data_IF_385348792938
#
_entry.id   IF_385348792938
#
_cell.length_a   1.000
_cell.length_b   1.000
_cell.length_c   1.000
_cell.angle_alpha   90.00
_cell.angle_beta   90.00
_cell.angle_gamma   90.00
#
_symmetry.space_group_name_H-M   'P 1'
#
loop_
_entity.id
_entity.type
_entity.pdbx_description
1 polymer ?
#
# COMPACT_ATOMS: atom_id res chain seq x y z
N UNK A 1 28.99 18.25 0.34
CA UNK A 1 28.74 17.24 -0.76
C UNK A 1 27.42 16.37 -0.56
N UNK A 2 26.64 16.68 -1.82
CA UNK A 2 25.38 17.24 -2.12
C UNK A 2 23.61 16.35 -0.96
N UNK A 3 23.42 16.98 -0.62
CA UNK A 3 21.93 16.48 -0.68
C UNK A 3 21.11 15.69 -1.10
N UNK A 4 20.47 14.95 -1.91
CA UNK A 4 19.18 15.00 -2.68
C UNK A 4 18.53 14.08 -1.68
N UNK A 5 17.57 14.10 -0.45
CA UNK A 5 16.83 13.67 -0.35
C UNK A 5 15.86 14.03 -1.19
N UNK A 6 15.58 12.42 -2.24
CA UNK A 6 14.58 12.30 -2.98
C UNK A 6 13.24 11.72 -2.14
N UNK A 7 12.18 12.68 -1.53
CA UNK A 7 11.21 11.84 -0.92
C UNK A 7 11.05 10.97 -1.85
N UNK A 8 11.09 9.82 -2.03
CA UNK A 8 10.51 8.41 -2.43
C UNK A 8 9.02 8.27 -1.52
N UNK A 9 8.10 8.25 -2.39
CA UNK A 9 6.75 7.50 -2.20
C UNK A 9 7.53 6.23 -1.41
N UNK A 10 7.32 5.45 -0.22
CA UNK A 10 7.96 4.05 0.26
C UNK A 10 6.68 3.43 0.30
N UNK A 11 7.05 2.38 -0.49
CA UNK A 11 6.82 1.14 -0.50
C UNK A 11 5.82 0.87 0.95
N UNK A 12 4.23 0.63 1.28
CA UNK A 12 3.79 0.19 2.80
C UNK A 12 3.74 -1.14 3.12
N UNK A 13 4.28 -2.03 1.95
CA UNK A 13 4.84 -3.66 2.09
C UNK A 13 5.50 -3.73 3.19
N UNK A 14 5.13 -4.59 4.47
CA UNK A 14 5.52 -5.14 5.52
C UNK A 14 6.23 -6.68 5.26
N UNK A 15 6.44 -6.65 4.06
CA UNK A 15 7.36 -8.41 3.36
C UNK A 15 6.28 -9.40 3.50
N UNK A 16 4.92 -9.18 3.56
CA UNK A 16 3.70 -10.16 4.01
C UNK A 16 3.20 -10.13 2.53
N UNK A 17 3.05 -11.06 2.01
CA UNK A 17 2.52 -11.62 0.47
C UNK A 17 1.49 -12.67 0.86
N UNK A 18 0.56 -12.09 1.62
CA UNK A 18 -0.58 -13.31 1.67
C UNK A 18 -1.97 -12.26 1.39
N UNK A 19 -2.83 -12.66 0.70
CA UNK A 19 -3.78 -12.23 -0.10
C UNK A 19 -4.87 -12.95 1.07
N UNK A 20 -5.85 -12.00 1.48
CA UNK A 20 -7.25 -12.87 1.96
C UNK A 20 -8.30 -13.08 0.82
N UNK A 21 -8.37 -14.60 0.78
CA UNK A 21 -9.50 -14.52 -0.16
C UNK A 21 -10.85 -14.00 -0.50
N UNK A 22 -11.02 -13.65 0.76
CA UNK A 22 -12.67 -13.02 0.90
C UNK A 22 -12.79 -11.93 0.80
N UNK A 23 -11.79 -11.04 0.87
CA UNK A 23 -12.14 -9.41 0.28
C UNK A 23 -10.96 -9.22 -1.03
N UNK A 24 -9.75 -10.30 -1.08
CA UNK A 24 -9.16 -9.98 -2.14
C UNK A 24 -7.52 -9.07 -1.74
N UNK A 25 -7.36 -8.36 -0.95
CA UNK A 25 -6.60 -7.96 -0.09
C UNK A 25 -5.22 -8.34 0.31
N UNK A 26 -3.96 -7.56 0.39
CA UNK A 26 -2.76 -8.41 1.24
C UNK A 26 -3.06 -8.10 2.81
N UNK A 27 -3.13 -9.10 3.36
CA UNK A 27 -3.35 -8.86 4.72
C UNK A 27 -2.18 -8.00 5.41
N UNK A 28 -1.26 -8.18 4.56
CA UNK A 28 0.13 -7.13 5.33
C UNK A 28 0.06 -5.48 4.54
N UNK A 29 -0.31 -5.27 3.54
CA UNK A 29 -0.70 -4.01 2.70
C UNK A 29 -1.75 -3.72 2.68
N UNK A 30 -2.71 -4.26 2.86
CA UNK A 30 -4.17 -3.87 2.39
C UNK A 30 -4.68 -3.31 0.66
N UNK A 31 -3.41 -3.95 0.06
CA UNK A 31 -3.68 -3.45 -1.39
C UNK A 31 -3.86 -4.82 -2.17
N UNK A 32 -4.13 -4.92 -3.29
CA UNK A 32 -5.02 -5.93 -4.09
C UNK A 32 -3.54 -6.26 -5.07
N UNK A 33 -3.56 -7.52 -5.66
CA UNK A 33 -2.54 -7.89 -6.57
C UNK A 33 -2.44 -6.71 -7.74
N UNK A 34 -3.49 -6.32 -8.39
CA UNK A 34 -3.17 -5.40 -9.11
C UNK A 34 -2.50 -4.02 -8.98
N UNK A 35 -2.45 -3.51 -7.68
CA UNK A 35 -2.09 -2.55 -6.91
C UNK A 35 -0.71 -2.63 -6.76
N UNK A 36 -0.21 -3.61 -6.44
CA UNK A 36 1.49 -4.29 -6.40
C UNK A 36 1.89 -4.26 -7.55
N UNK A 37 1.10 -4.92 -8.57
CA UNK A 37 1.45 -5.07 -9.69
C UNK A 37 2.12 -3.40 -10.62
N UNK A 38 1.23 -2.33 -10.38
CA UNK A 38 0.97 -1.23 -10.70
C UNK A 38 1.80 -0.59 -10.31
N UNK A 39 2.25 -0.59 -8.94
CA UNK A 39 2.77 0.20 -7.99
C UNK A 39 4.15 0.96 -8.58
N UNK A 40 4.94 -0.08 -9.55
CA UNK A 40 6.26 0.39 -10.58
C UNK A 40 5.76 1.57 -11.12
N UNK A 41 4.98 1.35 -11.85
CA UNK A 41 4.32 2.12 -13.47
C UNK A 41 3.83 3.30 -12.44
N UNK A 42 3.09 3.66 -11.37
CA UNK A 42 2.72 4.49 -10.94
C UNK A 42 3.22 5.71 -10.57
N UNK A 43 3.48 6.99 -10.59
CA UNK A 43 3.88 8.47 -10.52
C UNK A 43 3.47 8.77 -8.85
N UNK A 44 4.48 9.75 -8.83
CA UNK A 44 4.46 9.88 -6.96
C UNK A 44 3.17 10.10 -6.10
N UNK A 45 2.41 10.94 -7.05
CA UNK A 45 1.06 11.44 -6.80
C UNK A 45 0.38 10.65 -6.84
N UNK A 46 0.16 9.22 -7.82
CA UNK A 46 -0.93 8.14 -7.99
C UNK A 46 -0.44 7.43 -6.80
N UNK A 47 0.57 7.51 -6.33
CA UNK A 47 1.14 6.62 -4.98
C UNK A 47 0.90 6.97 -3.68
N UNK A 48 0.90 8.21 -3.37
CA UNK A 48 0.34 9.20 -2.54
C UNK A 48 -1.66 8.80 -2.42
N UNK A 49 -1.81 8.80 -3.26
CA UNK A 49 -3.65 8.83 -3.97
C UNK A 49 -3.98 7.27 -3.00
N UNK A 50 -3.00 6.39 -3.77
CA UNK A 50 -3.45 5.38 -3.30
C UNK A 50 -3.05 4.66 -1.64
N UNK A 51 -2.03 5.46 -1.24
CA UNK A 51 -1.58 4.92 0.51
C UNK A 51 -2.89 5.87 0.84
N UNK A 52 -3.38 6.78 0.50
CA UNK A 52 -4.23 7.49 1.31
C UNK A 52 -5.72 6.96 1.10
N UNK A 53 -5.93 5.60 0.39
CA UNK A 53 -7.30 4.65 -0.01
C UNK A 53 -6.88 3.90 0.74
N UNK A 54 -5.44 3.30 1.28
CA UNK A 54 -4.96 2.12 1.51
C UNK A 54 -5.69 2.12 3.04
N UNK A 55 -4.77 3.32 3.87
CA UNK A 55 -4.64 3.77 5.51
C UNK A 55 -6.82 3.62 5.11
N UNK A 56 -7.32 4.42 4.53
CA UNK A 56 -8.72 4.38 4.56
C UNK A 56 -9.46 2.62 4.36
N UNK A 57 -9.14 1.75 3.60
CA UNK A 57 -9.47 0.59 3.73
C UNK A 57 -8.59 0.04 5.13
N UNK A 58 -7.25 -0.03 5.31
CA UNK A 58 -7.09 -0.58 6.58
C UNK A 58 -8.31 -0.16 7.56
N UNK A 59 -8.42 1.14 8.08
CA UNK A 59 -9.33 1.85 9.10
C UNK A 59 -10.69 1.11 9.24
N UNK A 60 -11.33 0.97 7.49
CA UNK A 60 -12.49 0.13 7.45
C UNK A 60 -12.10 -1.60 7.58
N UNK A 61 -11.05 -2.24 7.73
CA UNK A 61 -10.75 -3.87 7.95
C UNK A 61 -10.40 -3.56 9.15
N UNK A 62 -9.40 -3.05 9.79
CA UNK A 62 -9.06 -2.92 11.37
C UNK A 62 -10.18 -2.71 12.39
N UNK A 63 -11.37 -3.03 11.88
CA UNK A 63 -12.48 -3.36 12.65
C UNK A 63 -12.73 -5.24 13.33
N UNK A 64 -11.63 -5.46 13.26
CA UNK A 64 -10.90 -6.77 13.89
C UNK A 64 -9.33 -7.17 14.56
N UNK A 65 -9.31 -6.38 15.77
CA UNK A 65 -8.63 -7.03 16.52
C UNK A 65 -8.52 -6.51 17.34
N UNK A 66 -9.15 -7.01 18.72
CA UNK A 66 -9.04 -6.90 20.33
C UNK A 66 -9.67 -6.09 21.07
#
# INVERSE_FOLDING_TARGET
MSEYTQVRVESPCIGICAIDESNGFCLGCYRTVDEIKAWFDMSQDEKKDLLTQLDERQLSQTNFDA
#
